data_IF_745200146086
#
_entry.id   IF_745200146086
#
_cell.length_a   1.000
_cell.length_b   1.000
_cell.length_c   1.000
_cell.angle_alpha   90.00
_cell.angle_beta   90.00
_cell.angle_gamma   90.00
#
_symmetry.space_group_name_H-M   'P 1'
#
loop_
_entity.id
_entity.type
_entity.pdbx_description
1 polymer ?
#
# COMPACT_ATOMS: atom_id res chain seq x y z
N UNK A 1 -21.55 -7.39 -4.08
CA UNK A 1 -21.11 -6.75 -3.03
C UNK A 1 -19.81 -7.63 -2.56
N UNK A 2 -19.42 -8.44 -2.95
CA UNK A 2 -18.49 -9.44 -2.65
C UNK A 2 -17.02 -8.74 -2.92
N UNK A 3 -17.16 -8.08 -4.47
CA UNK A 3 -15.71 -7.65 -5.00
C UNK A 3 -15.32 -6.29 -4.03
N UNK A 4 -16.85 -5.65 -3.64
CA UNK A 4 -16.50 -4.45 -2.57
C UNK A 4 -15.97 -4.48 -1.42
N UNK A 5 -16.06 -5.88 -0.71
CA UNK A 5 -15.82 -6.26 0.84
C UNK A 5 -14.14 -6.42 0.57
N UNK A 6 -13.78 -7.30 -0.39
CA UNK A 6 -12.67 -7.74 -0.38
C UNK A 6 -11.72 -6.42 -0.49
N UNK A 7 -11.64 -5.54 -1.60
CA UNK A 7 -10.99 -4.02 -1.71
C UNK A 7 -11.18 -3.33 -0.31
N UNK A 8 -12.47 -3.26 0.44
CA UNK A 8 -12.51 -1.95 1.82
C UNK A 8 -11.41 -2.74 2.75
N UNK A 9 -11.47 -4.32 2.65
CA UNK A 9 -11.01 -4.99 3.39
C UNK A 9 -9.34 -4.52 3.76
N UNK A 10 -8.68 -4.92 2.03
CA UNK A 10 -7.75 -4.79 2.22
C UNK A 10 -7.17 -3.36 2.27
N UNK A 11 -8.16 -1.98 1.66
CA UNK A 11 -8.17 -0.74 2.28
C UNK A 11 -7.70 -0.33 3.65
N UNK A 12 -8.52 -1.09 4.33
CA UNK A 12 -8.76 -1.03 5.72
C UNK A 12 -7.11 -1.72 6.46
N UNK A 13 -7.04 -2.77 5.77
CA UNK A 13 -5.36 -3.66 6.35
C UNK A 13 -4.02 -2.54 6.10
N UNK A 14 -4.41 -1.67 4.44
CA UNK A 14 -3.58 -0.75 4.36
C UNK A 14 -3.53 0.40 5.14
N UNK A 15 -4.62 0.97 5.42
CA UNK A 15 -4.66 1.99 6.33
C UNK A 15 -4.12 1.86 7.83
N UNK A 16 -3.97 0.73 8.45
CA UNK A 16 -3.62 0.48 10.10
C UNK A 16 -2.39 0.08 9.57
N UNK A 17 -1.87 -0.64 8.31
CA UNK A 17 -0.09 -0.46 8.49
C UNK A 17 0.65 0.70 7.91
N UNK A 18 -0.12 1.61 6.99
CA UNK A 18 -0.05 3.27 7.28
C UNK A 18 0.33 3.83 8.42
N UNK A 19 -1.03 3.90 8.89
CA UNK A 19 -0.86 4.53 10.12
C UNK A 19 -0.04 4.29 11.58
N UNK A 20 0.56 2.77 11.18
CA UNK A 20 1.69 2.24 12.32
C UNK A 20 2.72 2.42 12.31
N UNK A 21 3.20 2.26 10.58
CA UNK A 21 4.59 3.39 10.17
C UNK A 21 4.63 4.35 9.99
N UNK A 22 4.17 5.42 10.05
CA UNK A 22 4.12 6.55 10.08
C UNK A 22 3.98 6.89 11.84
N UNK A 23 3.52 6.51 12.55
CA UNK A 23 3.37 6.49 14.07
C UNK A 23 5.12 6.01 14.23
N UNK A 24 5.45 4.90 13.66
CA UNK A 24 7.18 4.98 13.97
C UNK A 24 8.29 6.03 13.43
N UNK A 25 7.62 6.58 12.71
CA UNK A 25 8.21 7.71 11.79
C UNK A 25 8.47 8.86 13.38
N UNK A 26 7.55 9.11 13.71
CA UNK A 26 7.37 10.00 14.67
C UNK A 26 8.14 9.93 15.86
N UNK A 27 8.09 8.26 16.08
CA UNK A 27 8.39 7.87 17.27
C UNK A 27 9.96 7.79 17.29
N UNK A 28 10.81 7.36 15.72
CA UNK A 28 12.34 7.96 15.78
C UNK A 28 13.07 9.41 15.59
N UNK A 29 11.72 9.85 15.32
CA UNK A 29 11.98 11.59 14.85
C UNK A 29 12.40 11.78 13.79
N UNK A 30 12.09 13.66 12.96
CA UNK A 30 12.36 13.55 11.53
C UNK A 30 13.57 13.70 10.75
N UNK A 31 14.53 13.35 11.76
CA UNK A 31 15.97 13.40 11.39
C UNK A 31 16.33 11.87 11.46
N UNK A 32 15.67 10.70 11.58
CA UNK A 32 16.21 9.85 11.03
C UNK A 32 15.84 9.17 9.35
N UNK A 33 15.55 10.36 8.45
CA UNK A 33 15.47 10.42 7.22
C UNK A 33 16.34 11.64 6.71
N UNK A 34 16.55 11.42 5.49
CA UNK A 34 16.53 12.43 4.83
C UNK A 34 15.56 13.61 4.31
N UNK A 35 15.73 14.68 3.69
CA UNK A 35 15.05 15.57 2.92
C UNK A 35 14.37 15.22 2.27
N UNK A 36 14.79 14.71 1.30
CA UNK A 36 14.25 13.78 0.01
C UNK A 36 13.84 13.09 -0.36
N UNK A 37 13.92 11.49 1.26
CA UNK A 37 13.06 10.79 1.17
C UNK A 37 11.78 11.36 1.84
N UNK A 38 11.99 12.56 3.34
CA UNK A 38 10.96 13.00 3.53
C UNK A 38 9.91 13.61 2.56
N UNK A 39 10.07 14.26 1.68
CA UNK A 39 8.90 14.73 0.57
C UNK A 39 8.81 13.47 -0.34
N UNK A 40 9.60 12.41 -0.88
CA UNK A 40 9.32 11.35 -1.25
C UNK A 40 7.84 10.51 -0.94
N UNK A 41 8.27 10.55 0.85
CA UNK A 41 7.17 9.37 1.58
C UNK A 41 6.07 10.45 1.73
N UNK A 42 5.98 11.44 2.17
CA UNK A 42 4.57 12.59 2.24
C UNK A 42 3.95 12.38 0.62
N UNK A 43 4.72 12.38 -0.78
CA UNK A 43 4.02 12.45 -1.48
C UNK A 43 3.00 11.08 -1.48
N UNK A 44 3.94 9.96 -1.85
CA UNK A 44 3.18 9.04 -1.05
C UNK A 44 2.21 8.84 0.04
N UNK A 45 2.16 9.23 0.98
CA UNK A 45 1.47 9.50 1.77
C UNK A 45 -0.34 10.11 1.23
N UNK A 46 0.06 10.75 0.53
CA UNK A 46 -1.18 11.38 -0.06
C UNK A 46 -1.75 10.85 -0.68
N UNK A 47 -0.83 10.21 -1.93
CA UNK A 47 -1.04 8.96 -2.94
C UNK A 47 -2.21 8.11 -1.86
N UNK A 48 -1.43 7.28 -0.99
CA UNK A 48 -1.86 6.28 0.06
C UNK A 48 -3.39 6.93 0.67
N UNK A 49 -3.60 7.84 1.30
CA UNK A 49 -4.83 8.60 1.58
C UNK A 49 -5.68 8.68 0.57
N UNK A 50 -5.19 9.25 -0.68
CA UNK A 50 -6.42 9.30 -1.37
C UNK A 50 -6.73 8.15 -1.81
N UNK A 51 -5.56 7.15 -2.12
CA UNK A 51 -7.15 5.60 -2.72
C UNK A 51 -7.31 4.90 -1.61
N UNK A 52 -7.32 5.23 -0.48
CA UNK A 52 -8.12 4.38 0.66
C UNK A 52 -9.07 5.45 0.84
N UNK A 53 -9.01 6.41 0.66
CA UNK A 53 -10.82 7.58 0.94
C UNK A 53 -11.57 6.91 -0.94
N UNK A 54 -10.57 6.68 -1.89
CA UNK A 54 -11.89 6.46 -2.76
C UNK A 54 -12.08 4.78 -3.05
N UNK A 55 -11.37 3.86 -2.11
CA UNK A 55 -11.75 2.52 -2.12
C UNK A 55 -12.87 2.98 -1.21
N UNK A 56 -12.68 3.66 -0.13
CA UNK A 56 -14.03 3.44 1.29
C UNK A 56 -15.08 4.15 0.51
N UNK A 57 -15.40 5.00 -0.02
CA UNK A 57 -16.15 5.91 -0.93
C UNK A 57 -16.97 5.32 -1.85
N UNK A 58 -15.86 3.76 -2.43
CA UNK A 58 -16.93 3.16 -3.71
C UNK A 58 -16.43 4.03 -5.08
N UNK A 59 -15.56 4.51 -4.90
CA UNK A 59 -15.31 5.63 -6.52
C UNK A 59 -15.07 4.24 -7.64
N UNK A 60 -16.04 4.47 -8.90
CA UNK A 60 -16.00 3.44 -9.70
C UNK A 60 -14.50 3.14 -10.17
N UNK A 61 -14.15 3.58 -9.77
CA UNK A 61 -12.13 4.07 -10.76
C UNK A 61 -11.53 3.29 -9.79
N UNK A 62 -12.07 2.80 -8.20
CA UNK A 62 -11.30 2.28 -7.34
C UNK A 62 -9.96 1.10 -7.33
N UNK A 63 -10.47 0.39 -8.21
CA UNK A 63 -10.15 -0.97 -8.51
C UNK A 63 -8.93 -0.29 -9.70
N UNK A 64 -8.73 0.13 -10.14
CA UNK A 64 -7.98 0.72 -11.20
C UNK A 64 -6.82 1.77 -10.68
N UNK A 65 -7.17 2.35 -9.18
CA UNK A 65 -6.42 3.34 -8.54
C UNK A 65 -5.98 2.44 -7.34
N UNK A 66 -6.14 1.33 -7.03
CA UNK A 66 -5.67 0.23 -5.82
C UNK A 66 -4.19 -0.30 -6.70
N UNK A 67 -4.70 -1.35 -7.97
CA UNK A 67 -3.58 -1.54 -8.77
C UNK A 67 -2.27 -0.34 -8.75
N UNK A 68 -2.85 0.30 -8.95
CA UNK A 68 -1.88 1.67 -9.83
C UNK A 68 -1.01 2.37 -8.85
N UNK A 69 -1.42 2.46 -7.49
CA UNK A 69 -0.88 2.78 -5.99
C UNK A 69 -0.25 1.67 -5.27
N UNK A 70 -1.18 0.68 -4.94
CA UNK A 70 -0.98 -0.82 -4.17
C UNK A 70 0.36 -0.84 -4.36
N UNK A 71 1.09 -1.60 -5.56
CA UNK A 71 2.23 -2.06 -6.25
C UNK A 71 3.57 -1.31 -6.37
N UNK A 72 3.13 0.22 -7.07
CA UNK A 72 4.53 1.37 -6.78
C UNK A 72 4.44 1.46 -5.20
N UNK A 73 3.94 1.63 -4.33
CA UNK A 73 3.66 1.87 -3.19
C UNK A 73 4.64 0.96 -2.07
N UNK A 74 3.84 -0.55 -2.53
CA UNK A 74 5.05 -1.29 -2.11
C UNK A 74 6.37 -1.67 -2.63
N UNK A 75 6.88 -1.44 -3.54
CA UNK A 75 8.07 -1.30 -4.13
C UNK A 75 8.53 -0.26 -3.25
N UNK A 76 8.32 0.59 -3.62
CA UNK A 76 8.85 2.03 -3.01
C UNK A 76 9.01 2.12 -1.50
N UNK A 77 8.55 1.28 -0.64
CA UNK A 77 8.36 1.01 0.71
C UNK A 77 9.56 0.39 1.16
N UNK A 78 9.19 -0.93 0.03
CA UNK A 78 10.32 -1.86 0.59
C UNK A 78 11.92 -1.43 0.36
N UNK A 79 12.05 -0.79 -1.00
CA UNK A 79 13.60 -0.05 -1.46
C UNK A 79 13.81 0.91 -0.63
N UNK A 80 13.12 1.50 0.17
CA UNK A 80 13.69 2.34 1.05
C UNK A 80 14.44 1.74 2.59
N UNK A 81 13.66 0.84 3.05
CA UNK A 81 13.65 0.29 3.60
C UNK A 81 14.56 -1.01 4.04
N UNK A 82 14.20 -1.99 2.91
CA UNK A 82 14.69 -3.34 2.78
C UNK A 82 15.97 -3.62 2.19
N UNK A 83 16.41 -3.02 1.68
CA UNK A 83 17.68 -2.95 0.70
C UNK A 83 18.45 -2.07 1.63
N UNK A 84 20.22 -2.18 1.83
CA UNK A 84 21.04 -1.66 2.06
C UNK A 84 20.75 0.09 1.27
N UNK A 85 21.74 0.81 1.74
CA UNK A 85 21.93 2.26 1.26
C UNK A 85 22.23 2.09 -0.25
N UNK A 86 21.11 2.84 -0.91
CA UNK A 86 21.48 3.25 -2.10
C UNK A 86 21.12 4.01 -2.57
N UNK A 87 20.48 5.26 -1.92
CA UNK A 87 20.78 6.77 -2.68
C UNK A 87 20.24 7.55 -1.32
N UNK A 88 20.07 8.62 -1.43
CA UNK A 88 19.23 9.68 -0.36
C UNK A 88 17.83 9.07 -0.25
N UNK A 89 17.16 8.19 -0.87
CA UNK A 89 15.84 8.09 -0.59
C UNK A 89 16.00 6.68 -0.46
N UNK A 90 16.79 6.19 0.62
CA UNK A 90 17.14 5.00 2.01
C UNK A 90 17.11 5.56 2.87
N UNK A 91 15.84 4.76 3.75
CA UNK A 91 15.80 4.50 5.20
C UNK A 91 16.46 3.31 5.52
N UNK A 92 17.43 3.06 5.74
CA UNK A 92 18.23 1.07 5.30
C UNK A 92 17.67 0.69 6.82
N UNK A 93 16.99 -0.46 7.18
CA UNK A 93 17.20 -0.86 8.02
C UNK A 93 17.67 -2.09 8.38
N UNK A 94 18.73 -2.43 7.33
CA UNK A 94 19.83 -3.33 7.14
C UNK A 94 21.25 -2.70 8.17
N UNK A 95 21.28 -1.48 7.69
CA UNK A 95 22.47 -0.67 7.62
C UNK A 95 22.12 0.28 9.07
N UNK A 96 21.11 0.54 9.59
CA UNK A 96 20.08 1.45 10.39
C UNK A 96 20.17 0.80 12.21
N UNK A 97 20.19 -0.46 11.89
CA UNK A 97 20.08 -1.03 12.83
C UNK A 97 19.03 -0.49 13.80
N UNK A 98 17.55 -0.80 13.41
CA UNK A 98 16.48 -0.15 13.85
C UNK A 98 15.60 -1.04 14.67
N UNK A 99 14.37 -1.40 15.55
CA UNK A 99 13.97 -1.80 16.33
C UNK A 99 13.41 -3.14 15.59
N UNK A 100 12.98 -3.81 16.29
CA UNK A 100 12.00 -5.17 15.58
C UNK A 100 10.47 -4.13 15.82
N UNK A 101 10.39 -3.33 16.23
CA UNK A 101 9.15 -2.67 16.40
C UNK A 101 8.99 -1.78 14.58
N UNK A 102 10.36 -1.05 14.54
CA UNK A 102 10.14 -0.75 12.81
C UNK A 102 10.10 -1.43 12.01
N UNK A 103 10.59 -2.86 11.98
CA UNK A 103 10.48 -4.07 11.03
C UNK A 103 9.02 -4.53 11.02
N UNK A 104 8.15 -4.41 12.13
CA UNK A 104 6.81 -5.18 11.82
C UNK A 104 6.24 -4.03 11.25
N UNK A 105 6.10 -2.71 11.69
CA UNK A 105 5.21 -1.78 11.15
C UNK A 105 5.73 -1.48 9.76
N UNK A 106 6.97 -1.25 9.26
CA UNK A 106 6.99 -1.23 7.51
C UNK A 106 7.07 -2.60 7.36
N UNK A 107 7.06 -3.94 7.26
CA UNK A 107 6.52 -4.97 6.57
C UNK A 107 4.92 -4.70 6.88
N UNK A 108 4.04 -4.79 7.79
CA UNK A 108 2.99 -4.45 8.20
C UNK A 108 2.17 -3.50 6.83
N UNK A 109 2.93 -2.31 6.63
CA UNK A 109 2.42 -1.44 5.56
C UNK A 109 2.59 -1.80 3.98
N UNK A 110 3.97 -2.43 3.99
CA UNK A 110 4.22 -2.89 2.60
C UNK A 110 3.13 -4.36 2.32
N UNK A 111 2.93 -5.49 3.05
CA UNK A 111 2.10 -6.25 2.97
C UNK A 111 0.63 -5.99 3.06
N UNK A 112 0.34 -4.51 3.58
CA UNK A 112 -1.25 -4.11 3.34
C UNK A 112 -1.25 -3.11 1.68
N UNK A 113 -0.28 -2.65 1.45
CA UNK A 113 -0.07 -2.02 0.20
C UNK A 113 0.15 -3.20 -1.10
N UNK A 114 0.26 -4.19 -0.59
CA UNK A 114 0.59 -5.38 -1.74
C UNK A 114 -0.91 -5.72 -1.66
N UNK A 115 -1.58 -5.72 -0.57
CA UNK A 115 -2.85 -6.65 -0.30
C UNK A 115 -4.20 -5.77 -1.65
N UNK A 116 -4.04 -4.80 -0.80
CA UNK A 116 -4.63 -3.70 -1.66
C UNK A 116 -4.44 -3.53 -3.12
N UNK A 117 -3.31 -3.43 -3.60
CA UNK A 117 -2.97 -4.14 -5.38
C UNK A 117 -3.26 -5.29 -5.45
N UNK A 118 -3.44 -6.06 -4.87
CA UNK A 118 -4.01 -7.61 -5.56
C UNK A 118 -5.21 -7.73 -5.30
N UNK A 119 -6.07 -6.96 -4.48
CA UNK A 119 -7.38 -6.98 -4.14
C UNK A 119 -8.12 -6.00 -5.44
N UNK A 120 -7.23 -4.93 -6.06
CA UNK A 120 -7.40 -4.03 -6.96
C UNK A 120 -7.69 -5.24 -8.52
N UNK A 121 -6.57 -5.79 -8.55
CA UNK A 121 -6.22 -6.86 -9.85
C UNK A 121 -7.15 -7.83 -9.27
N UNK A 122 -7.50 -8.59 -8.70
CA UNK A 122 -8.84 -9.20 -8.52
C UNK A 122 -10.32 -8.58 -8.96
N UNK A 123 -10.39 -7.75 -8.22
CA UNK A 123 -11.88 -6.87 -8.65
C UNK A 123 -11.56 -6.72 -10.16
N UNK A 124 -10.65 -6.47 -10.79
CA UNK A 124 -10.84 -5.96 -12.29
C UNK A 124 -11.06 -7.38 -13.03
N UNK A 125 -10.18 -8.58 -12.70
CA UNK A 125 -10.30 -9.48 -13.29
C UNK A 125 -11.65 -10.12 -13.43
N UNK A 126 -12.43 -10.26 -12.26
CA UNK A 126 -13.86 -10.44 -11.78
C UNK A 126 -14.72 -9.86 -12.81
N UNK A 127 -14.51 -8.14 -12.91
CA UNK A 127 -15.40 -7.55 -13.83
C UNK A 127 -15.34 -7.86 -15.64
N UNK A 128 -14.00 -8.11 -15.65
CA UNK A 128 -13.70 -8.57 -17.25
C UNK A 128 -13.90 -9.77 -17.28
N UNK A 129 -14.15 -10.47 -16.36
CA UNK A 129 -14.69 -12.26 -16.83
C UNK A 129 -16.68 -11.88 -17.39
N UNK A 130 -16.42 -13.13 -18.32
CA UNK A 130 -17.74 -12.50 -19.16
C UNK A 130 -18.52 -13.68 -17.80
N UNK A 131 -20.14 -13.05 -17.91
CA UNK A 131 -20.99 -13.88 -17.36
C UNK A 131 -20.98 -15.07 -17.70
N UNK A 132 -20.77 -16.17 -16.79
CA UNK A 132 -20.86 -17.76 -17.09
C UNK A 132 -21.72 -17.98 -17.88
N UNK A 133 -21.81 -18.40 -19.27
CA UNK A 133 -22.35 -18.99 -20.04
C UNK A 133 -23.78 -19.47 -19.58
N UNK A 134 -24.83 -17.95 -20.06
CA UNK A 134 -26.53 -17.80 -20.07
C UNK A 134 -26.64 -19.07 -21.57
N UNK A 135 -25.66 -20.43 -21.92
CA UNK A 135 -26.39 -21.18 -22.35
C UNK A 135 -26.42 -22.48 -21.50
N UNK A 136 -27.60 -22.24 -21.18
CA UNK A 136 -28.25 -23.41 -19.86
C UNK A 136 -29.87 -23.35 -21.14
N UNK A 137 -29.83 -24.45 -21.80
CA UNK A 137 -30.67 -25.11 -22.69
C UNK A 137 -32.34 -24.47 -22.37
N UNK A 138 -32.57 -23.99 -24.19
CA UNK A 138 -34.17 -24.90 -24.12
C UNK A 138 -34.44 -24.59 -25.60
#
# INVERSE_FOLDING_TARGET
MEDDRILRYAAVFFLVGFAVHNADHIRRGASSVTTELFVAGTLAGVVSVVTIVLVLRRHPRAPQIAVAAGFPLAIGFAAAHLLPTWSVLSDSFIDGHVSAFSWFASLLEIAGALALGAAGLVVLRRRAAPPALALGSR
#
